data_IF_483384843093
#
_entry.id   IF_483384843093
#
_cell.length_a   1.000
_cell.length_b   1.000
_cell.length_c   1.000
_cell.angle_alpha   90.00
_cell.angle_beta   90.00
_cell.angle_gamma   90.00
#
_symmetry.space_group_name_H-M   'P 1'
#
loop_
_entity.id
_entity.type
_entity.pdbx_description
1 polymer ?
#
# COMPACT_ATOMS: atom_id res chain seq x y z
N UNK A 1 -27.04 -54.16 -44.27
CA UNK A 1 -26.51 -53.35 -44.36
C UNK A 1 -24.83 -53.24 -45.16
N UNK A 2 -25.04 -53.68 -46.58
CA UNK A 2 -23.80 -54.00 -47.07
C UNK A 2 -24.58 -53.60 -48.72
N UNK A 3 -25.28 -53.02 -48.53
CA UNK A 3 -25.83 -52.13 -50.14
C UNK A 3 -25.57 -50.69 -50.36
N UNK A 4 -25.90 -49.90 -49.45
CA UNK A 4 -25.63 -48.46 -49.12
C UNK A 4 -24.13 -47.88 -49.12
N UNK A 5 -23.24 -48.57 -49.21
CA UNK A 5 -21.68 -48.18 -49.32
C UNK A 5 -20.84 -47.79 -50.22
N UNK A 6 -21.66 -47.90 -51.52
CA UNK A 6 -20.82 -48.15 -52.87
C UNK A 6 -20.65 -46.56 -53.01
N UNK A 7 -21.11 -45.57 -52.74
CA UNK A 7 -21.02 -44.02 -53.10
C UNK A 7 -21.08 -42.82 -52.19
N UNK A 8 -19.83 -43.52 -50.97
CA UNK A 8 -19.85 -42.39 -50.32
C UNK A 8 -18.41 -42.01 -50.40
N UNK A 9 -17.82 -40.78 -50.10
CA UNK A 9 -16.72 -40.12 -50.55
C UNK A 9 -15.79 -40.24 -49.21
N UNK A 10 -14.63 -40.43 -49.41
CA UNK A 10 -13.83 -41.12 -48.80
C UNK A 10 -13.69 -40.23 -47.29
N UNK A 11 -14.08 -38.44 -47.18
CA UNK A 11 -14.04 -37.51 -45.77
C UNK A 11 -15.87 -38.66 -45.01
N UNK A 12 -16.52 -39.20 -45.97
CA UNK A 12 -17.89 -39.90 -45.51
C UNK A 12 -17.05 -40.78 -44.35
N UNK A 13 -16.52 -41.98 -45.42
CA UNK A 13 -16.35 -42.77 -44.71
C UNK A 13 -15.19 -43.05 -43.83
N UNK A 14 -14.43 -41.57 -43.80
CA UNK A 14 -13.75 -41.69 -42.41
C UNK A 14 -14.42 -41.11 -40.86
N UNK A 15 -15.55 -40.41 -41.22
CA UNK A 15 -16.37 -39.47 -40.45
C UNK A 15 -17.68 -40.98 -39.96
N UNK A 16 -17.38 -41.87 -40.88
CA UNK A 16 -18.14 -43.00 -40.31
C UNK A 16 -17.16 -43.78 -39.61
N UNK A 17 -16.56 -44.07 -39.74
CA UNK A 17 -15.36 -44.29 -38.84
C UNK A 17 -14.83 -43.87 -37.68
N UNK A 18 -14.78 -42.76 -37.64
CA UNK A 18 -14.70 -41.94 -35.94
C UNK A 18 -15.94 -42.07 -35.62
N UNK A 19 -16.94 -42.05 -35.79
CA UNK A 19 -18.47 -41.70 -35.07
C UNK A 19 -18.50 -43.24 -34.21
N UNK A 20 -18.63 -44.19 -35.33
CA UNK A 20 -18.63 -45.59 -35.23
C UNK A 20 -17.82 -46.20 -34.11
N UNK A 21 -16.60 -45.69 -34.02
CA UNK A 21 -15.38 -46.09 -33.17
C UNK A 21 -15.35 -45.08 -31.78
N UNK A 22 -16.13 -44.04 -31.83
CA UNK A 22 -16.04 -43.68 -30.39
C UNK A 22 -17.49 -43.82 -29.79
N UNK A 23 -18.54 -43.93 -30.51
CA UNK A 23 -19.38 -44.83 -30.33
C UNK A 23 -19.56 -46.26 -29.41
N UNK A 24 -18.77 -47.06 -30.22
CA UNK A 24 -18.22 -48.44 -29.50
C UNK A 24 -17.40 -48.05 -28.49
N UNK A 25 -16.93 -47.46 -28.22
CA UNK A 25 -15.70 -46.84 -27.35
C UNK A 25 -16.48 -46.33 -25.98
N UNK A 26 -17.71 -45.32 -26.18
CA UNK A 26 -18.19 -44.92 -25.03
C UNK A 26 -19.77 -45.95 -24.15
N UNK A 27 -20.14 -46.62 -25.33
CA UNK A 27 -20.86 -47.91 -24.91
C UNK A 27 -20.27 -48.82 -24.00
N UNK A 28 -18.96 -49.53 -24.76
CA UNK A 28 -18.04 -50.15 -23.73
C UNK A 28 -17.75 -49.57 -22.42
N UNK A 29 -17.45 -47.96 -22.51
CA UNK A 29 -17.08 -47.02 -21.45
C UNK A 29 -18.11 -47.21 -20.35
N UNK A 30 -19.50 -46.70 -20.73
CA UNK A 30 -21.23 -46.67 -20.16
C UNK A 30 -20.92 -48.15 -19.68
N UNK A 31 -21.10 -49.54 -20.31
CA UNK A 31 -21.24 -50.72 -19.23
C UNK A 31 -20.78 -50.71 -18.75
N UNK A 32 -19.10 -50.48 -18.50
CA UNK A 32 -18.01 -50.69 -17.70
C UNK A 32 -18.66 -49.98 -16.19
N UNK A 33 -19.24 -48.62 -16.16
CA UNK A 33 -19.27 -48.01 -15.12
C UNK A 33 -20.24 -47.89 -15.11
N UNK A 34 -21.60 -48.81 -15.55
CA UNK A 34 -23.02 -49.12 -15.23
C UNK A 34 -22.96 -50.52 -14.68
N UNK A 35 -22.41 -51.56 -14.85
CA UNK A 35 -21.91 -52.57 -14.33
C UNK A 35 -20.77 -52.47 -13.06
N UNK A 36 -20.35 -51.84 -12.47
CA UNK A 36 -20.01 -51.83 -11.28
C UNK A 36 -19.62 -50.06 -10.48
N UNK A 37 -20.79 -49.67 -10.47
CA UNK A 37 -20.81 -47.99 -9.97
C UNK A 37 -20.10 -47.76 -8.71
N UNK A 38 -20.20 -48.90 -7.39
CA UNK A 38 -19.39 -48.00 -6.02
C UNK A 38 -18.11 -48.41 -6.29
N UNK A 39 -17.12 -49.14 -7.69
CA UNK A 39 -15.84 -49.06 -7.57
C UNK A 39 -15.61 -47.78 -8.69
N UNK A 40 -16.73 -47.40 -9.60
CA UNK A 40 -15.95 -46.07 -10.47
C UNK A 40 -16.27 -45.32 -9.58
N UNK A 41 -17.18 -45.06 -8.49
CA UNK A 41 -17.10 -43.86 -8.01
C UNK A 41 -15.86 -43.90 -6.83
N UNK A 42 -15.73 -44.72 -5.80
CA UNK A 42 -14.19 -45.21 -5.18
C UNK A 42 -13.09 -44.48 -5.83
N UNK A 43 -13.28 -45.01 -6.78
CA UNK A 43 -12.66 -44.74 -8.17
C UNK A 43 -11.93 -43.32 -8.18
N UNK A 44 -13.01 -42.63 -8.83
CA UNK A 44 -13.05 -41.05 -8.70
C UNK A 44 -13.21 -40.14 -7.93
N UNK A 45 -13.75 -40.12 -6.42
CA UNK A 45 -13.10 -39.98 -5.22
C UNK A 45 -11.79 -39.98 -4.88
N UNK A 46 -11.06 -41.41 -4.93
CA UNK A 46 -9.71 -41.43 -4.43
C UNK A 46 -8.73 -40.79 -5.58
N UNK A 47 -9.08 -40.12 -7.00
CA UNK A 47 -8.86 -39.50 -8.00
C UNK A 47 -8.62 -38.01 -7.50
N UNK A 48 -9.97 -37.38 -7.03
CA UNK A 48 -10.04 -36.19 -6.67
C UNK A 48 -9.39 -35.81 -5.25
N UNK A 49 -9.44 -36.51 -4.61
CA UNK A 49 -8.59 -36.40 -3.03
C UNK A 49 -7.42 -36.55 -3.45
N UNK A 50 -6.79 -37.38 -3.79
CA UNK A 50 -5.64 -37.45 -4.23
C UNK A 50 -4.58 -36.09 -4.79
N UNK A 51 -5.72 -35.59 -5.96
CA UNK A 51 -5.45 -34.34 -6.52
C UNK A 51 -5.24 -33.28 -5.48
N UNK A 52 -6.54 -33.19 -4.64
CA UNK A 52 -6.72 -32.18 -3.63
C UNK A 52 -5.60 -32.28 -2.79
N UNK A 53 -4.73 -33.36 -2.77
CA UNK A 53 -3.82 -33.54 -1.67
C UNK A 53 -2.45 -32.27 -2.27
N UNK A 54 -2.24 -31.76 -3.70
CA UNK A 54 -1.73 -30.55 -4.11
C UNK A 54 -1.82 -29.43 -2.83
N UNK A 55 -3.35 -29.02 -2.55
CA UNK A 55 -2.81 -28.30 -1.57
C UNK A 55 -2.47 -27.68 -0.47
N UNK A 56 -1.67 -28.69 -0.09
CA UNK A 56 -1.18 -28.77 0.98
C UNK A 56 0.33 -28.13 0.61
N UNK A 57 0.55 -28.03 -0.85
CA UNK A 57 1.71 -27.02 -1.22
C UNK A 57 1.25 -26.00 -1.71
N UNK A 58 0.09 -25.28 -1.61
CA UNK A 58 -0.76 -23.91 -1.68
C UNK A 58 0.04 -23.18 -1.40
N UNK A 59 0.94 -21.98 -2.19
CA UNK A 59 1.68 -21.18 -1.52
C UNK A 59 0.86 -19.89 -2.52
N UNK A 60 0.29 -18.63 -1.32
CA UNK A 60 -0.45 -17.38 -1.74
C UNK A 60 1.22 -16.97 -2.00
N UNK A 61 1.48 -16.11 -3.00
CA UNK A 61 2.29 -14.96 -3.17
C UNK A 61 1.68 -13.95 -2.49
N UNK A 62 2.59 -13.02 -1.83
CA UNK A 62 2.32 -12.08 -1.37
C UNK A 62 2.88 -10.34 -1.90
N UNK A 63 3.81 -10.97 -2.50
CA UNK A 63 4.87 -9.98 -3.22
C UNK A 63 4.07 -9.10 -4.14
N UNK A 64 3.55 -7.79 -4.07
CA UNK A 64 3.12 -6.87 -5.09
C UNK A 64 3.93 -6.73 -6.48
N UNK A 65 5.68 -6.83 -5.99
CA UNK A 65 6.23 -6.87 -7.16
C UNK A 65 6.37 -7.82 -8.14
N UNK A 66 6.41 -8.85 -7.61
CA UNK A 66 5.98 -10.25 -8.48
C UNK A 66 4.87 -10.65 -9.06
N UNK A 67 3.84 -10.09 -8.21
CA UNK A 67 2.32 -10.21 -9.05
C UNK A 67 1.94 -9.39 -9.62
N UNK A 68 2.63 -8.03 -10.05
CA UNK A 68 1.95 -6.84 -10.77
C UNK A 68 3.19 -6.42 -11.93
N UNK A 69 4.58 -7.07 -11.53
CA UNK A 69 5.49 -6.45 -12.60
C UNK A 69 6.23 -7.80 -13.51
N UNK A 70 6.26 -7.61 -14.56
CA UNK A 70 6.73 -8.84 -15.11
C UNK A 70 8.02 -8.59 -14.71
N UNK A 71 8.63 -9.80 -14.40
CA UNK A 71 9.65 -10.40 -13.88
C UNK A 71 11.30 -10.07 -14.91
N UNK A 72 11.28 -9.62 -15.80
CA UNK A 72 12.07 -9.37 -17.26
C UNK A 72 11.94 -8.26 -17.37
N UNK A 73 10.97 -6.94 -17.23
CA UNK A 73 11.11 -5.53 -17.25
C UNK A 73 12.46 -4.68 -16.50
N UNK A 74 12.71 -3.77 -17.53
CA UNK A 74 13.71 -2.94 -16.90
C UNK A 74 13.50 -2.21 -15.68
N UNK A 75 12.30 -2.04 -15.67
CA UNK A 75 11.89 -1.26 -13.84
C UNK A 75 11.94 -2.25 -12.99
N UNK A 76 11.96 -3.93 -13.40
CA UNK A 76 12.06 -5.05 -12.15
C UNK A 76 13.44 -5.24 -12.26
N UNK A 77 14.56 -5.40 -13.27
CA UNK A 77 15.78 -5.15 -12.80
C UNK A 77 16.29 -3.69 -11.89
N UNK A 78 15.64 -2.60 -12.57
CA UNK A 78 16.16 -1.24 -11.97
C UNK A 78 16.01 -0.87 -10.06
N UNK A 79 14.85 -1.23 -10.41
CA UNK A 79 14.28 -1.46 -8.75
C UNK A 79 15.12 -2.35 -7.93
N UNK A 80 15.31 -3.23 -8.41
CA UNK A 80 16.32 -4.93 -7.73
C UNK A 80 17.81 -4.41 -7.23
N UNK A 81 17.83 -3.74 -8.55
CA UNK A 81 19.22 -2.56 -8.08
C UNK A 81 19.17 -2.04 -7.10
N UNK A 82 18.36 -1.23 -6.86
CA UNK A 82 17.75 0.28 -5.90
C UNK A 82 17.97 -0.81 -4.17
N UNK A 83 16.98 -1.59 -4.85
CA UNK A 83 16.95 -2.43 -3.09
C UNK A 83 18.05 -3.20 -2.28
N UNK A 84 19.19 -3.45 -3.73
CA UNK A 84 20.38 -4.45 -3.36
C UNK A 84 21.52 -3.37 -3.20
N UNK A 85 21.31 -2.31 -3.63
CA UNK A 85 22.57 -1.08 -3.21
C UNK A 85 22.04 0.15 -2.27
N UNK A 86 20.85 0.55 -1.80
CA UNK A 86 20.43 1.21 -1.11
C UNK A 86 19.57 0.23 0.00
N UNK A 87 20.29 0.17 1.33
CA UNK A 87 19.65 -0.44 2.52
C UNK A 87 18.47 0.19 3.02
N UNK A 88 18.64 1.60 2.92
CA UNK A 88 16.73 2.31 3.81
C UNK A 88 16.71 2.96 2.71
N UNK A 89 15.45 3.06 2.72
CA UNK A 89 14.37 3.76 2.35
C UNK A 89 13.34 4.63 3.52
N UNK A 90 12.17 5.41 2.81
CA UNK A 90 11.57 5.87 3.57
C UNK A 90 9.74 5.75 3.08
N UNK A 91 8.97 6.00 3.95
CA UNK A 91 7.38 5.48 3.83
C UNK A 91 6.68 7.02 4.52
N UNK A 92 5.57 7.06 3.76
CA UNK A 92 5.24 8.46 4.37
C UNK A 92 3.43 7.95 4.34
N UNK A 93 3.48 8.56 5.83
CA UNK A 93 1.89 8.24 6.94
C UNK A 93 1.75 10.02 7.10
N UNK A 94 0.41 10.03 6.80
CA UNK A 94 -0.03 11.30 6.95
C UNK A 94 -1.32 11.92 7.07
N UNK A 95 -1.53 13.63 7.24
CA UNK A 95 -2.85 13.42 6.92
C UNK A 95 -3.05 14.70 6.41
N UNK A 96 -4.06 15.06 6.17
CA UNK A 96 -4.89 16.12 5.28
C UNK A 96 -5.96 16.99 6.32
N UNK A 97 -5.65 18.18 7.07
CA UNK A 97 -6.91 19.01 7.59
C UNK A 97 -7.44 19.64 6.35
N UNK A 98 -8.56 20.12 6.41
CA UNK A 98 -9.24 20.61 5.59
C UNK A 98 -10.39 22.05 6.69
N UNK A 99 -9.93 22.86 5.99
CA UNK A 99 -10.53 24.09 7.00
C UNK A 99 -11.38 25.11 5.95
N UNK A 100 -11.83 26.28 6.60
CA UNK A 100 -12.35 27.75 5.94
C UNK A 100 -10.97 28.35 5.38
N UNK A 101 -10.36 28.40 6.08
CA UNK A 101 -8.79 29.14 6.02
C UNK A 101 -7.98 27.44 7.21
N UNK A 102 -6.43 27.42 6.68
CA UNK A 102 -5.68 26.54 7.33
C UNK A 102 -4.44 27.20 8.24
N UNK A 103 -4.56 28.48 7.65
CA UNK A 103 -3.80 29.36 7.91
C UNK A 103 -3.71 30.37 9.42
N UNK A 104 -4.75 29.43 10.32
CA UNK A 104 -5.34 30.56 11.86
C UNK A 104 -4.32 30.26 12.37
N UNK A 105 -4.44 30.89 13.44
CA UNK A 105 -3.62 30.26 14.74
C UNK A 105 -4.64 29.02 15.51
N UNK A 106 -5.70 28.68 15.43
CA UNK A 106 -6.53 27.73 16.04
C UNK A 106 -6.02 26.54 15.45
N UNK A 107 -6.31 26.78 13.95
CA UNK A 107 -5.68 25.37 13.36
C UNK A 107 -4.64 25.09 13.30
N UNK A 108 -3.36 25.68 13.66
CA UNK A 108 -1.90 25.36 13.62
C UNK A 108 -2.28 24.63 15.10
N UNK A 109 -3.24 25.36 15.79
CA UNK A 109 -2.83 24.69 17.50
C UNK A 109 -3.05 23.24 17.45
N UNK A 110 -4.31 23.36 16.61
CA UNK A 110 -5.33 21.61 16.54
C UNK A 110 -4.22 20.75 15.54
N UNK A 111 -3.11 21.07 15.66
CA UNK A 111 -2.14 20.59 14.06
C UNK A 111 -0.86 19.64 15.14
N UNK A 112 -0.54 20.99 15.64
CA UNK A 112 0.50 20.94 16.78
C UNK A 112 -0.45 19.89 18.00
N UNK A 113 -1.31 19.80 18.50
CA UNK A 113 -1.64 19.20 19.51
C UNK A 113 -1.67 17.66 18.49
N UNK A 114 -1.90 17.43 17.76
CA UNK A 114 -2.34 16.05 16.71
C UNK A 114 -0.96 15.80 16.67
N UNK A 115 -0.06 16.18 16.56
CA UNK A 115 1.26 16.33 16.26
C UNK A 115 1.78 15.70 17.47
N UNK A 116 1.99 16.52 18.64
CA UNK A 116 1.95 15.57 19.95
C UNK A 116 1.35 14.56 20.60
N UNK A 117 0.26 14.60 20.01
CA UNK A 117 0.10 12.86 20.20
C UNK A 117 0.37 11.93 19.37
N UNK A 118 0.59 12.38 17.86
CA UNK A 118 0.49 11.41 17.00
C UNK A 118 2.41 10.52 17.87
N UNK A 119 3.01 11.65 17.93
CA UNK A 119 4.25 11.47 18.84
C UNK A 119 4.53 10.84 19.92
N UNK A 120 3.46 10.93 20.44
CA UNK A 120 3.21 10.01 21.93
C UNK A 120 2.41 8.66 21.93
N UNK A 121 2.32 8.06 20.42
CA UNK A 121 1.77 6.93 20.61
C UNK A 121 2.94 5.77 20.41
N UNK A 122 2.33 4.85 21.76
CA UNK A 122 3.08 3.51 21.97
C UNK A 122 2.34 2.55 21.89
N UNK A 123 3.02 1.33 21.07
CA UNK A 123 2.00 0.26 20.25
C UNK A 123 2.28 -0.51 21.83
N UNK A 124 1.94 -1.73 21.61
CA UNK A 124 1.65 -2.88 22.58
C UNK A 124 2.88 -3.12 23.20
N UNK A 125 3.82 -3.07 22.15
CA UNK A 125 4.96 -3.91 22.57
C UNK A 125 5.91 -2.62 22.34
N UNK A 126 5.95 -1.79 22.93
CA UNK A 126 6.47 -0.66 23.73
C UNK A 126 7.16 0.15 22.16
N UNK A 127 7.17 0.28 21.25
CA UNK A 127 7.78 0.95 19.97
C UNK A 127 7.27 2.10 19.88
N UNK A 128 7.82 3.20 19.36
CA UNK A 128 7.77 4.60 19.41
C UNK A 128 7.83 5.23 18.31
N UNK A 129 7.26 6.41 17.52
CA UNK A 129 7.88 7.18 17.02
C UNK A 129 8.67 7.43 16.17
N UNK A 130 9.89 7.86 17.75
CA UNK A 130 11.46 8.21 17.39
C UNK A 130 12.06 7.06 16.59
N UNK A 131 11.61 5.83 17.27
CA UNK A 131 12.55 4.49 16.71
C UNK A 131 12.19 3.85 15.64
N UNK A 132 10.93 4.38 14.76
CA UNK A 132 10.46 3.95 13.73
C UNK A 132 10.38 4.77 12.56
N UNK A 133 10.78 6.15 13.26
CA UNK A 133 10.34 7.34 11.72
C UNK A 133 12.13 7.29 10.77
N UNK A 134 12.16 7.94 9.92
CA UNK A 134 13.58 7.88 9.07
C UNK A 134 14.13 9.07 9.44
N UNK A 135 15.34 8.98 10.36
CA UNK A 135 16.26 10.00 10.67
C UNK A 135 17.15 10.59 9.73
N UNK A 136 17.35 11.74 9.96
CA UNK A 136 18.18 12.96 9.58
C UNK A 136 18.96 13.90 10.59
N UNK A 137 20.29 14.17 9.80
CA UNK A 137 21.64 14.76 11.02
C UNK A 137 20.43 16.45 11.11
N UNK A 138 20.29 16.62 12.36
CA UNK A 138 19.78 18.40 12.56
C UNK A 138 20.88 18.75 12.79
N UNK A 139 20.49 20.06 11.73
CA UNK A 139 21.61 21.01 11.56
C UNK A 139 21.45 22.47 11.92
N UNK A 140 21.83 22.80 13.17
CA UNK A 140 21.84 24.01 13.88
C UNK A 140 22.29 25.00 12.86
N UNK A 141 21.15 25.91 13.02
CA UNK A 141 21.68 27.24 12.00
C UNK A 141 22.45 28.42 12.52
N UNK A 142 23.51 28.29 13.77
CA UNK A 142 24.54 28.11 14.28
C UNK A 142 25.69 27.52 13.93
N UNK A 143 26.24 26.45 13.25
CA UNK A 143 26.70 25.69 12.39
C UNK A 143 26.79 26.40 10.73
N UNK A 144 25.56 26.86 10.49
CA UNK A 144 25.39 27.22 9.00
C UNK A 144 25.87 28.57 9.22
N UNK A 145 26.20 29.13 9.99
CA UNK A 145 27.18 30.51 10.17
C UNK A 145 28.46 29.72 9.90
N UNK A 146 29.33 29.16 9.91
CA UNK A 146 30.35 28.36 9.45
C UNK A 146 30.31 28.09 8.54
N UNK A 147 29.34 27.75 7.73
CA UNK A 147 29.20 27.44 6.23
C UNK A 147 28.88 29.03 5.36
N UNK A 148 28.26 30.33 5.68
CA UNK A 148 28.58 31.23 5.00
C UNK A 148 30.00 31.90 5.17
N UNK A 149 30.79 32.38 4.51
CA UNK A 149 32.21 32.06 4.53
C UNK A 149 32.00 34.36 4.46
N UNK A 150 32.69 34.69 5.66
CA UNK A 150 32.37 35.63 6.33
C UNK A 150 33.64 36.90 5.72
N UNK A 151 33.89 36.65 4.31
CA UNK A 151 34.74 37.08 3.68
C UNK A 151 33.92 37.88 1.98
N UNK A 152 33.13 38.39 1.86
CA UNK A 152 32.65 39.10 0.76
C UNK A 152 32.88 40.58 1.31
N UNK A 153 33.98 40.94 0.60
CA UNK A 153 34.24 42.26 0.01
C UNK A 153 34.24 42.67 -1.26
N UNK A 154 33.79 41.44 -1.85
CA UNK A 154 33.90 41.61 -3.69
C UNK A 154 33.03 40.33 -4.19
N UNK A 155 31.32 40.29 -3.30
CA UNK A 155 30.30 40.26 -3.81
C UNK A 155 29.64 38.87 -4.50
N UNK A 156 30.71 38.25 -4.25
CA UNK A 156 30.76 36.41 -4.72
C UNK A 156 30.66 35.76 -3.58
N UNK A 157 29.22 35.61 -2.70
CA UNK A 157 29.25 34.52 -1.80
C UNK A 157 29.92 33.32 -1.97
N UNK A 158 31.08 32.69 -1.30
CA UNK A 158 31.46 31.18 -1.63
C UNK A 158 31.15 31.07 -0.50
N UNK A 159 30.00 29.65 -0.69
CA UNK A 159 29.92 29.18 0.16
C UNK A 159 30.97 27.85 0.90
N UNK A 160 30.93 27.51 2.03
CA UNK A 160 32.37 27.16 2.22
C UNK A 160 31.29 25.69 1.99
N UNK A 161 31.60 24.82 1.47
CA UNK A 161 30.63 23.34 1.06
C UNK A 161 32.02 22.09 1.78
N UNK A 162 32.08 21.36 2.71
CA UNK A 162 32.64 20.91 3.48
C UNK A 162 33.03 19.16 2.72
N UNK A 163 31.94 18.92 1.99
CA UNK A 163 31.92 18.10 1.18
C UNK A 163 33.01 17.73 -0.10
N UNK A 164 33.60 19.14 -0.45
CA UNK A 164 34.59 19.43 -1.50
C UNK A 164 35.96 19.65 -0.94
N UNK A 165 36.17 19.74 0.47
CA UNK A 165 37.39 20.23 1.27
C UNK A 165 37.69 18.44 2.17
N UNK A 166 36.86 18.26 2.61
CA UNK A 166 37.23 16.73 3.37
C UNK A 166 37.15 15.36 2.88
N UNK A 167 38.23 14.89 3.17
CA UNK A 167 38.07 13.86 2.25
C UNK A 167 36.77 13.00 3.05
N UNK A 168 35.96 11.85 2.79
CA UNK A 168 35.05 10.68 2.50
C UNK A 168 34.84 10.48 3.71
N UNK A 169 36.03 10.03 4.91
CA UNK A 169 36.23 9.34 5.93
C UNK A 169 35.64 10.41 6.75
N UNK A 170 36.47 11.67 6.79
CA UNK A 170 36.03 13.31 7.71
C UNK A 170 35.06 13.53 7.52
N UNK A 171 34.56 14.09 6.38
CA UNK A 171 33.02 13.91 5.85
C UNK A 171 32.30 13.16 6.81
N UNK A 172 32.42 11.83 6.72
CA UNK A 172 31.27 11.24 7.05
C UNK A 172 31.37 11.00 8.86
N UNK A 173 32.72 10.98 9.03
CA UNK A 173 32.26 11.55 10.90
C UNK A 173 32.31 12.80 11.44
N UNK A 174 31.80 13.88 10.64
CA UNK A 174 31.51 14.69 10.65
C UNK A 174 29.83 14.69 10.78
N UNK A 175 29.41 14.04 9.83
CA UNK A 175 27.84 14.11 9.72
C UNK A 175 27.29 12.86 11.04
N UNK A 176 28.08 12.02 10.89
CA UNK A 176 27.39 11.06 11.86
C UNK A 176 27.37 11.66 13.63
N UNK A 177 28.42 12.77 13.60
CA UNK A 177 28.54 13.90 15.06
C UNK A 177 27.06 14.12 14.93
N UNK A 178 26.09 15.07 14.10
CA UNK A 178 24.49 15.38 14.48
C UNK A 178 24.09 14.78 15.26
N UNK A 179 23.23 15.60 16.46
CA UNK A 179 22.10 14.91 16.16
C UNK A 179 21.37 14.29 15.45
N UNK A 180 20.56 13.16 15.48
CA UNK A 180 19.33 12.44 14.44
C UNK A 180 18.01 13.03 14.70
N UNK A 181 17.44 13.83 14.34
CA UNK A 181 15.83 13.62 14.45
C UNK A 181 14.79 13.32 13.17
N UNK A 182 13.65 12.64 13.83
CA UNK A 182 12.76 12.43 12.78
C UNK A 182 12.98 13.07 11.62
N UNK A 183 12.67 12.98 10.16
CA UNK A 183 11.97 13.58 9.16
C UNK A 183 10.29 13.35 9.24
N UNK A 184 10.44 14.73 9.20
CA UNK A 184 8.37 15.58 9.14
C UNK A 184 8.68 16.35 8.31
N UNK A 185 7.84 16.40 7.53
CA UNK A 185 7.18 17.89 6.91
C UNK A 185 5.88 18.54 7.58
N UNK A 186 6.27 19.72 7.70
CA UNK A 186 5.03 20.33 8.93
C UNK A 186 5.09 22.02 8.53
N UNK A 187 4.09 22.70 8.26
CA UNK A 187 4.23 23.91 8.59
C UNK A 187 5.01 24.45 9.88
N UNK A 188 4.59 23.63 10.85
CA UNK A 188 5.07 23.75 12.26
C UNK A 188 6.70 23.75 12.39
N UNK A 189 7.33 23.53 10.88
CA UNK A 189 9.14 23.28 11.27
C UNK A 189 9.32 25.07 11.52
N UNK A 190 8.40 26.21 10.94
CA UNK A 190 8.66 27.32 10.64
C UNK A 190 8.77 28.22 12.39
N UNK A 191 8.37 27.65 13.14
CA UNK A 191 8.30 27.57 14.60
C UNK A 191 8.93 26.81 15.61
N UNK A 192 9.74 25.39 15.14
CA UNK A 192 10.68 25.04 15.64
C UNK A 192 9.41 24.12 16.57
N UNK A 193 8.20 23.65 16.27
CA UNK A 193 7.35 22.72 17.03
C UNK A 193 6.93 23.77 18.24
N UNK A 194 7.19 24.58 18.31
CA UNK A 194 6.89 25.71 19.70
C UNK A 194 5.44 25.70 19.92
N UNK A 195 4.72 25.00 21.10
CA UNK A 195 2.91 25.37 20.95
C UNK A 195 2.67 26.58 21.67
N UNK A 196 3.81 27.34 22.45
CA UNK A 196 3.32 28.75 22.88
C UNK A 196 3.94 29.48 22.26
N UNK A 197 4.66 29.50 21.27
CA UNK A 197 4.80 29.92 20.48
C UNK A 197 3.80 30.38 19.51
N UNK A 198 3.28 29.47 18.58
CA UNK A 198 1.91 29.15 17.92
C UNK A 198 0.82 29.73 18.66
N UNK A 199 0.18 29.28 19.60
CA UNK A 199 -0.99 29.85 20.72
C UNK A 199 -0.79 31.43 20.67
N UNK A 200 0.34 32.09 20.67
CA UNK A 200 0.07 33.77 20.72
C UNK A 200 0.56 34.09 19.35
N UNK A 201 0.42 33.45 18.45
CA UNK A 201 0.37 33.76 16.83
C UNK A 201 -0.40 34.57 16.48
N UNK A 202 -0.43 35.71 15.37
CA UNK A 202 -1.55 36.26 14.79
C UNK A 202 -1.73 35.28 13.16
N UNK A 203 -2.56 36.00 12.73
CA UNK A 203 -2.72 35.17 11.00
C UNK A 203 -1.80 35.91 10.39
N UNK A 204 -1.95 37.28 10.45
CA UNK A 204 -0.83 38.12 9.58
C UNK A 204 0.68 37.88 9.97
N UNK A 205 1.45 37.54 11.33
CA UNK A 205 2.48 37.00 11.54
C UNK A 205 2.86 35.51 10.82
N UNK A 206 1.29 34.66 10.95
CA UNK A 206 1.69 33.38 9.82
C UNK A 206 1.82 33.19 8.38
N UNK A 207 1.46 34.41 8.10
CA UNK A 207 1.01 34.70 6.47
C UNK A 207 2.55 35.65 6.15
N UNK A 208 3.25 36.37 7.34
CA UNK A 208 4.14 37.01 7.06
C UNK A 208 5.41 35.80 6.61
N UNK A 209 5.46 35.18 7.87
CA UNK A 209 6.57 34.24 7.92
C UNK A 209 6.52 33.31 6.92
N UNK A 210 5.37 32.45 6.71
CA UNK A 210 5.09 31.62 5.50
C UNK A 210 5.83 32.35 3.79
N UNK A 211 5.60 33.58 3.70
CA UNK A 211 5.66 34.35 2.62
C UNK A 211 7.29 34.41 2.34
N UNK A 212 8.29 35.31 3.22
CA UNK A 212 8.96 35.25 3.98
C UNK A 212 10.03 33.95 3.36
N UNK A 213 9.84 32.45 4.15
CA UNK A 213 10.44 31.45 4.06
C UNK A 213 9.41 30.31 3.53
N UNK A 214 9.25 30.11 1.96
CA UNK A 214 8.66 29.65 1.54
C UNK A 214 9.43 27.90 0.77
N UNK A 215 10.50 28.14 1.33
CA UNK A 215 11.76 27.25 1.41
C UNK A 215 12.17 26.98 2.40
N UNK A 216 12.65 25.86 3.10
CA UNK A 216 13.60 25.81 3.83
C UNK A 216 14.73 26.29 3.72
N UNK A 217 15.85 26.83 4.43
CA UNK A 217 16.87 27.49 4.22
C UNK A 217 18.19 26.41 4.04
N UNK A 218 17.91 24.88 4.23
CA UNK A 218 19.28 23.86 4.08
C UNK A 218 18.66 23.00 3.12
N UNK A 219 17.55 22.50 3.11
CA UNK A 219 17.24 21.75 2.17
C UNK A 219 15.96 22.10 1.28
N UNK A 220 16.32 23.25 0.77
CA UNK A 220 15.72 24.45 -0.44
C UNK A 220 14.74 23.86 -0.74
N UNK A 221 14.43 23.30 -2.13
CA UNK A 221 12.92 22.73 -2.48
C UNK A 221 12.46 21.27 -2.20
N UNK A 222 13.49 20.68 -1.81
CA UNK A 222 12.98 19.39 -0.65
C UNK A 222 12.43 19.83 0.35
N UNK A 223 12.13 20.76 0.88
CA UNK A 223 11.61 21.32 1.47
C UNK A 223 10.63 22.47 1.46
N UNK A 224 10.03 22.27 0.27
CA UNK A 224 9.00 23.50 0.24
C UNK A 224 7.63 23.33 1.00
N UNK A 225 7.28 24.82 1.95
CA UNK A 225 6.43 24.76 2.31
C UNK A 225 5.03 25.01 1.94
N UNK A 226 5.20 25.70 0.67
CA UNK A 226 3.91 25.87 -0.19
C UNK A 226 3.21 24.59 -1.05
N UNK A 227 3.96 23.33 -0.70
CA UNK A 227 3.38 22.15 -1.36
C UNK A 227 2.75 21.41 -0.37
N UNK A 228 2.65 22.01 0.60
CA UNK A 228 1.98 21.47 1.90
C UNK A 228 0.52 22.11 2.31
N UNK A 229 0.40 22.98 1.26
CA UNK A 229 -0.94 23.55 1.04
C UNK A 229 -1.45 23.26 0.20
N UNK A 230 -2.77 23.04 0.11
CA UNK A 230 -4.07 23.08 -0.58
C UNK A 230 -5.21 24.08 -0.97
N UNK A 231 -5.77 24.62 -2.34
CA UNK A 231 -6.51 24.99 -2.92
C UNK A 231 -6.01 26.64 -2.24
N UNK A 232 -4.79 27.17 -2.91
CA UNK A 232 -3.78 28.39 -2.15
C UNK A 232 -4.77 29.59 -3.12
N UNK A 233 -5.25 30.49 -2.28
CA UNK A 233 -5.31 32.13 -2.86
C UNK A 233 -4.01 32.78 -2.76
N UNK A 234 -4.00 33.52 -3.55
CA UNK A 234 -2.60 34.70 -3.81
C UNK A 234 -3.15 36.26 -3.94
N UNK A 235 -2.69 37.02 -3.39
CA UNK A 235 -2.90 38.28 -3.60
C UNK A 235 -2.16 38.30 -4.89
N UNK A 236 -2.21 40.00 -5.43
CA UNK A 236 -2.24 40.52 -7.00
C UNK A 236 -0.67 40.31 -6.90
N UNK A 237 0.01 40.38 -6.09
CA UNK A 237 1.49 40.51 -5.91
C UNK A 237 1.72 38.59 -5.76
N UNK A 238 1.21 37.90 -6.34
CA UNK A 238 1.38 36.45 -5.96
C UNK A 238 2.20 36.22 -4.07
N UNK A 239 1.65 36.74 -3.55
CA UNK A 239 2.08 36.40 -1.92
C UNK A 239 0.16 35.50 -1.35
N UNK A 240 0.46 34.64 -0.68
CA UNK A 240 -0.59 33.60 -0.07
C UNK A 240 -0.85 34.46 1.11
N UNK A 241 -2.62 34.10 0.97
CA UNK A 241 -3.47 34.77 2.21
C UNK A 241 -4.04 33.52 2.89
N UNK A 242 -4.40 32.95 1.98
CA UNK A 242 -5.35 31.93 2.82
C UNK A 242 -4.86 30.81 2.00
N UNK A 243 -5.68 29.46 2.25
CA UNK A 243 -5.16 28.11 2.46
C UNK A 243 -6.83 26.93 3.07
N UNK A 244 -7.08 25.77 2.04
CA UNK A 244 -8.06 25.31 2.39
C UNK A 244 -7.69 23.84 2.87
N UNK A 245 -6.59 23.55 2.61
CA UNK A 245 -5.77 22.10 3.33
C UNK A 245 -5.08 22.41 3.81
N UNK A 246 -4.18 21.76 4.35
CA UNK A 246 -2.84 21.48 5.38
C UNK A 246 -2.78 20.26 5.12
N UNK A 247 -1.40 19.75 4.37
CA UNK A 247 -1.29 18.28 4.47
C UNK A 247 0.21 17.93 5.27
N UNK A 248 0.21 17.01 6.29
CA UNK A 248 1.65 17.16 6.64
C UNK A 248 2.03 15.77 7.05
N UNK A 249 3.20 15.11 6.71
CA UNK A 249 3.96 14.26 6.31
C UNK A 249 4.77 13.80 7.91
N UNK A 250 4.63 12.64 7.91
CA UNK A 250 5.65 11.90 8.48
C UNK A 250 6.07 10.59 8.03
N UNK A 251 7.68 10.39 7.91
CA UNK A 251 8.77 9.77 7.16
C UNK A 251 9.31 8.39 7.96
N UNK A 252 8.45 7.33 7.95
CA UNK A 252 8.88 6.08 8.01
C UNK A 252 10.08 5.43 7.87
N UNK A 253 11.26 4.90 8.23
CA UNK A 253 12.20 4.69 8.42
C UNK A 253 11.88 3.24 7.50
N UNK A 254 11.96 1.81 6.05
CA UNK A 254 12.36 1.29 5.79
C UNK A 254 13.48 0.39 5.55
N UNK A 255 14.00 -0.66 6.26
CA UNK A 255 15.04 -1.58 5.77
C UNK A 255 14.98 -2.20 4.77
N UNK A 256 15.31 -2.04 3.66
CA UNK A 256 15.32 -2.90 2.11
C UNK A 256 15.80 -4.38 2.96
N UNK A 257 17.27 -4.31 3.02
CA UNK A 257 17.86 -5.59 3.44
C UNK A 257 17.42 -6.73 4.29
N UNK A 258 16.03 -5.95 5.63
CA UNK A 258 15.58 -6.87 6.44
C UNK A 258 13.93 -6.99 6.23
N UNK A 259 13.47 -6.94 4.94
CA UNK A 259 12.01 -7.09 4.65
C UNK A 259 12.09 -8.50 3.90
N UNK A 260 10.85 -8.96 4.34
CA UNK A 260 10.58 -10.16 3.71
C UNK A 260 9.00 -10.16 3.34
N UNK A 261 8.83 -9.99 2.38
CA UNK A 261 7.08 -9.32 1.68
C UNK A 261 6.35 -10.42 1.90
N UNK A 262 6.69 -12.01 1.95
CA UNK A 262 5.92 -13.31 2.53
C UNK A 262 5.35 -13.47 3.78
N UNK A 263 6.04 -12.81 4.76
CA UNK A 263 5.68 -12.80 5.87
C UNK A 263 4.67 -11.99 6.71
N UNK A 264 5.43 -10.33 6.70
CA UNK A 264 4.78 -9.32 6.73
C UNK A 264 3.53 -8.41 5.90
N UNK A 265 3.59 -8.92 4.45
CA UNK A 265 2.71 -8.57 3.56
C UNK A 265 1.02 -8.66 3.84
N UNK A 266 0.35 -8.14 2.90
CA UNK A 266 -1.52 -8.61 2.98
C UNK A 266 -1.13 -9.70 2.07
N UNK A 267 -2.24 -10.68 2.20
CA UNK A 267 -2.43 -11.49 1.91
C UNK A 267 -2.97 -11.23 -0.07
N UNK A 268 -3.32 -10.10 -0.29
CA UNK A 268 -3.83 -9.23 -1.16
C UNK A 268 -2.79 -9.00 -2.51
N UNK A 269 -1.63 -9.10 -2.21
CA UNK A 269 -0.49 -9.08 -2.23
C UNK A 269 -0.27 -7.54 -2.91
N UNK A 270 -0.59 -6.45 -2.11
CA UNK A 270 -1.12 -4.92 -2.82
C UNK A 270 -0.23 -4.15 -1.48
N UNK A 271 0.78 -4.85 -0.48
CA UNK A 271 0.96 -4.17 0.78
C UNK A 271 2.59 -3.66 0.18
N UNK A 272 2.74 -2.37 0.55
CA UNK A 272 4.21 -1.69 0.29
C UNK A 272 5.09 -2.46 1.34
N UNK A 273 6.15 -2.22 1.01
CA UNK A 273 7.57 -2.37 1.62
C UNK A 273 7.98 -1.54 3.11
N UNK A 274 7.52 -2.47 4.22
CA UNK A 274 8.17 -2.03 5.00
C UNK A 274 8.63 -2.50 6.37
N UNK A 275 9.48 -1.51 7.23
CA UNK A 275 9.58 -2.83 8.65
C UNK A 275 8.89 -3.25 10.10
N UNK A 276 8.68 -4.48 10.04
CA UNK A 276 7.79 -5.12 10.86
C UNK A 276 6.89 -4.11 12.20
N UNK A 277 7.90 -3.07 12.90
CA UNK A 277 8.01 -2.17 13.97
C UNK A 277 7.11 -0.69 13.18
N UNK A 278 7.39 -1.01 12.11
CA UNK A 278 6.95 0.47 11.27
C UNK A 278 4.99 -0.26 10.93
N UNK A 279 4.95 -1.51 10.60
CA UNK A 279 3.58 -1.95 10.43
C UNK A 279 2.64 -1.96 11.71
N UNK A 280 3.12 -2.17 12.79
CA UNK A 280 2.70 -2.47 13.90
C UNK A 280 2.36 -0.59 14.45
N UNK A 281 3.17 0.32 14.50
CA UNK A 281 3.39 1.68 14.88
C UNK A 281 1.91 2.02 13.84
N UNK A 282 2.03 2.04 12.45
CA UNK A 282 1.14 2.51 11.59
C UNK A 282 -0.31 1.86 11.88
N UNK A 283 -0.57 0.67 12.59
CA UNK A 283 -1.88 0.65 13.27
C UNK A 283 -2.23 1.21 14.29
N UNK A 284 -1.37 1.31 14.87
CA UNK A 284 -2.00 2.66 16.14
C UNK A 284 -2.25 3.74 15.89
N UNK A 285 -0.95 4.28 14.93
CA UNK A 285 -1.37 5.48 14.03
C UNK A 285 -3.07 5.87 13.35
N UNK A 286 -3.15 4.86 12.87
CA UNK A 286 -4.41 4.72 12.00
C UNK A 286 -5.67 4.51 12.65
N UNK A 287 -5.76 3.94 14.06
CA UNK A 287 -6.43 3.91 14.67
C UNK A 287 -6.79 5.31 15.76
N UNK A 288 -5.70 5.95 16.06
CA UNK A 288 -5.64 7.10 16.89
C UNK A 288 -6.09 8.28 16.24
N UNK A 289 -5.94 8.22 14.36
CA UNK A 289 -6.40 8.87 13.57
C UNK A 289 -7.64 8.99 13.75
N UNK A 290 -8.43 7.99 13.53
CA UNK A 290 -9.61 7.77 13.43
C UNK A 290 -10.46 7.88 14.14
N UNK A 291 -10.13 8.22 15.67
CA UNK A 291 -10.82 8.77 16.77
C UNK A 291 -10.37 10.25 16.86
N UNK A 292 -9.31 10.53 16.53
CA UNK A 292 -8.96 12.40 16.13
C UNK A 292 -10.10 12.83 15.15
N UNK A 293 -10.48 12.13 13.82
CA UNK A 293 -11.44 12.68 12.65
C UNK A 293 -13.03 12.15 13.30
N UNK A 294 -13.14 11.49 14.77
CA UNK A 294 -14.27 11.13 14.61
C UNK A 294 -14.35 12.15 15.88
N UNK A 295 -13.95 12.87 16.19
CA UNK A 295 -14.05 13.91 17.38
C UNK A 295 -13.93 15.40 17.12
N UNK A 296 -13.37 16.02 15.87
CA UNK A 296 -13.44 17.45 14.97
C UNK A 296 -14.78 17.77 14.85
N UNK A 297 -14.88 18.50 15.15
CA UNK A 297 -16.50 19.37 14.33
C UNK A 297 -16.04 20.51 13.45
N UNK A 298 -15.41 21.59 13.70
CA UNK A 298 -14.74 22.44 13.07
C UNK A 298 -13.84 22.44 12.13
N UNK A 299 -13.34 21.23 11.45
CA UNK A 299 -12.52 21.07 10.26
C UNK A 299 -12.85 19.48 10.23
N UNK A 300 -12.08 18.85 9.40
CA UNK A 300 -12.59 17.90 8.49
C UNK A 300 -11.05 17.07 7.93
N UNK A 301 -10.59 15.92 8.96
CA UNK A 301 -9.47 15.30 8.73
C UNK A 301 -9.48 14.05 7.81
N UNK A 302 -8.60 14.33 6.39
CA UNK A 302 -8.58 12.94 5.88
C UNK A 302 -6.55 12.01 6.55
N UNK A 303 -6.75 11.04 6.64
CA UNK A 303 -5.20 10.58 6.72
C UNK A 303 -5.19 8.89 5.97
N UNK A 304 -3.78 9.28 5.82
CA UNK A 304 -3.62 7.99 5.27
C UNK A 304 -2.03 7.11 5.93
N UNK A 305 -2.19 6.07 5.55
CA UNK A 305 -1.08 5.65 5.89
C UNK A 305 -0.45 4.24 5.02
N UNK A 306 0.98 4.09 5.01
CA UNK A 306 1.22 3.47 3.90
C UNK A 306 0.76 1.69 3.85
N UNK A 307 0.39 1.40 4.96
CA UNK A 307 -0.23 -0.43 5.24
C UNK A 307 -2.16 0.18 4.83
N UNK A 308 -2.39 1.29 4.78
CA UNK A 308 -3.59 1.76 4.59
C UNK A 308 -4.69 1.33 3.34
N UNK A 309 -4.28 1.27 2.18
CA UNK A 309 -4.24 0.62 1.24
C UNK A 309 -4.60 -1.08 0.87
N UNK A 310 -3.25 -1.64 1.54
CA UNK A 310 -2.79 -2.69 1.58
C UNK A 310 -4.26 -3.75 2.24
N UNK A 311 -4.27 -2.95 3.57
CA UNK A 311 -5.45 -3.52 4.30
C UNK A 311 -6.63 -3.45 3.64
N UNK A 312 -7.11 -2.31 3.27
CA UNK A 312 -8.45 -2.09 2.45
C UNK A 312 -8.75 -3.02 1.15
N UNK A 313 -7.56 -3.25 0.47
CA UNK A 313 -7.47 -4.20 -0.55
C UNK A 313 -8.09 -5.69 -0.25
N UNK A 314 -7.20 -5.90 0.85
CA UNK A 314 -7.21 -7.10 1.66
C UNK A 314 -8.57 -7.64 1.64
N UNK A 315 -9.46 -6.53 3.02
CA UNK A 315 -11.03 -6.54 3.12
C UNK A 315 -11.67 -6.96 1.86
N UNK A 316 -11.24 -6.12 1.00
CA UNK A 316 -12.52 -6.20 0.19
C UNK A 316 -11.82 -7.16 -1.25
N UNK A 317 -10.83 -7.84 -1.16
CA UNK A 317 -11.04 -9.01 -1.73
C UNK A 317 -11.45 -10.77 -1.71
N UNK A 318 -11.88 -10.48 0.16
CA UNK A 318 -12.42 -12.14 0.60
C UNK A 318 -13.97 -11.24 1.65
N UNK A 319 -14.87 -9.90 1.49
CA UNK A 319 -15.40 -9.41 1.60
C UNK A 319 -16.39 -10.55 0.56
N UNK A 320 -16.50 -10.41 -0.27
CA UNK A 320 -17.80 -10.87 -1.38
C UNK A 320 -17.73 -12.86 -1.22
N UNK A 321 -16.89 -13.70 -0.91
CA UNK A 321 -16.51 -14.79 -0.41
C UNK A 321 -17.90 -15.82 -0.66
N UNK A 322 -18.92 -15.07 0.48
CA UNK A 322 -20.16 -15.88 0.88
C UNK A 322 -21.20 -14.99 0.49
N UNK A 323 -20.80 -14.35 -1.22
CA UNK A 323 -21.92 -13.87 -1.86
C UNK A 323 -21.81 -14.99 -3.32
N UNK A 324 -20.19 -15.37 -3.46
CA UNK A 324 -19.67 -16.41 -4.39
C UNK A 324 -20.33 -17.79 -4.04
N UNK A 325 -20.37 -18.33 -2.57
CA UNK A 325 -20.90 -19.74 -1.99
C UNK A 325 -22.37 -19.40 -2.22
N UNK A 326 -23.29 -18.09 -1.90
CA UNK A 326 -24.51 -18.57 -2.04
C UNK A 326 -25.09 -18.02 -3.61
N UNK A 327 -23.62 -18.19 -4.36
CA UNK A 327 -24.47 -17.96 -5.94
C UNK A 327 -24.12 -19.39 -6.15
N UNK A 328 -23.47 -20.32 -6.14
CA UNK A 328 -23.49 -21.68 -6.21
C UNK A 328 -24.15 -22.47 -5.96
N UNK A 329 -24.58 -22.00 -4.42
CA UNK A 329 -25.87 -22.84 -4.11
C UNK A 329 -27.48 -22.34 -4.89
N UNK A 330 -27.15 -21.57 -5.32
CA UNK A 330 -29.04 -21.34 -6.10
C UNK A 330 -28.25 -21.86 -7.57
N UNK A 331 -27.16 -21.45 -8.28
CA UNK A 331 -27.09 -22.31 -9.50
C UNK A 331 -27.53 -24.32 -8.67
N UNK A 332 -27.13 -24.49 -7.92
CA UNK A 332 -27.22 -26.19 -7.56
C UNK A 332 -28.98 -26.47 -7.26
N UNK A 333 -29.51 -25.80 -6.61
CA UNK A 333 -30.97 -25.01 -6.16
C UNK A 333 -31.86 -25.44 -8.05
N UNK A 334 -31.21 -24.30 -8.66
CA UNK A 334 -31.78 -23.98 -9.76
C UNK A 334 -31.87 -25.42 -10.55
N UNK A 335 -30.86 -26.01 -10.97
CA UNK A 335 -30.36 -27.41 -11.69
C UNK A 335 -31.02 -28.56 -11.12
N UNK A 336 -31.15 -28.68 -9.62
CA UNK A 336 -32.07 -29.47 -9.27
C UNK A 336 -33.35 -29.37 -9.58
N UNK A 337 -34.04 -28.15 -9.79
CA UNK A 337 -35.30 -27.76 -10.10
C UNK A 337 -35.69 -28.18 -11.57
N UNK A 338 -35.06 -27.81 -12.35
CA UNK A 338 -35.08 -27.83 -13.45
C UNK A 338 -34.49 -29.58 -13.94
N UNK A 339 -33.97 -30.36 -13.62
CA UNK A 339 -34.06 -32.03 -13.65
C UNK A 339 -35.02 -32.65 -13.51
N UNK A 340 -35.73 -32.12 -12.45
CA UNK A 340 -36.29 -32.94 -11.04
C UNK A 340 -37.81 -32.62 -12.27
N UNK A 341 -38.72 -34.15 -11.91
CA UNK A 341 -39.92 -33.53 -12.29
C UNK A 341 -41.05 -33.07 -10.70
N UNK A 342 -41.95 -32.60 -10.86
CA UNK A 342 -42.62 -31.91 -9.38
C UNK A 342 -43.12 -33.60 -9.11
N UNK A 343 -42.69 -34.51 -8.99
CA UNK A 343 -43.50 -36.30 -8.23
C UNK A 343 -42.52 -36.46 -7.32
N UNK A 344 -42.97 -36.94 -5.74
CA UNK A 344 -42.34 -37.66 -5.06
C UNK A 344 -41.52 -38.66 -5.04
N UNK A 345 -41.64 -39.35 -6.45
CA UNK A 345 -41.09 -40.43 -6.60
C UNK A 345 -39.69 -40.27 -7.75
N UNK A 346 -39.91 -39.54 -8.76
CA UNK A 346 -39.40 -38.42 -9.86
C UNK A 346 -38.63 -37.67 -9.53
N UNK A 347 -38.11 -37.38 -8.01
CA UNK A 347 -37.37 -36.16 -7.62
C UNK A 347 -35.79 -36.77 -7.85
N UNK A 348 -35.17 -35.77 -8.70
CA UNK A 348 -33.55 -36.57 -8.89
C UNK A 348 -32.62 -35.30 -8.02
N UNK A 349 -33.04 -35.47 -6.77
CA UNK A 349 -32.39 -34.31 -6.08
C UNK A 349 -30.92 -35.04 -5.44
N UNK A 350 -30.68 -36.00 -5.62
CA UNK A 350 -29.50 -37.13 -5.47
C UNK A 350 -28.62 -37.05 -6.78
N UNK A 351 -29.09 -36.74 -7.62
CA UNK A 351 -28.24 -36.65 -8.83
C UNK A 351 -26.94 -35.27 -8.98
N UNK A 352 -26.77 -34.30 -8.46
CA UNK A 352 -26.19 -33.45 -8.53
C UNK A 352 -24.97 -32.97 -7.26
N UNK A 353 -25.18 -33.95 -5.57
CA UNK A 353 -25.18 -33.65 -4.81
C UNK A 353 -23.83 -34.86 -4.64
N UNK A 354 -24.12 -35.91 -5.18
CA UNK A 354 -23.06 -37.06 -5.29
C UNK A 354 -22.14 -36.78 -6.04
#
# INVERSE_FOLDING_TARGET
MSQLTQNFKWYEKFTAFIVSTSETAFDNLGYQVASKPWWTIGLCWLFVFSSALGFLKFHQEKNPFKLWVPSKSEFSINTQWLFNKFENAYRTEGFILVADDVLTPEVLLTVAEIDQKIKSVITSEGITFKEVCFKIPEIDIDINLLFKSRNSKNGNDSFFDPSVYFNSATYCKLVESFSQECLQRSILELWNFDIEKIKQLSKKEIINKLNSNKNDFLFGNFKNYTELLGNIETNEVGEIVSAKALHIFYMLHVNFSAIDIDTFGNTAGTADWASEDGLKWENEFLKLMESISKNLTSSKIYYESARSFGDISNGTMFQDIGILITGIFVMVLYVQLVISKFNWVEAREWMICL
#
